data_IF_853691599593
#
_entry.id   IF_853691599593
#
_cell.length_a   1.000
_cell.length_b   1.000
_cell.length_c   1.000
_cell.angle_alpha   90.00
_cell.angle_beta   90.00
_cell.angle_gamma   90.00
#
_symmetry.space_group_name_H-M   'P 1'
#
loop_
_entity.id
_entity.type
_entity.pdbx_description
1 polymer ?
#
# COMPACT_ATOMS: atom_id res chain seq x y z
N UNK A 1 -18.13 11.18 -13.69
CA UNK A 1 -16.40 10.66 -13.54
C UNK A 1 -16.19 9.87 -14.43
N UNK A 2 -15.06 9.91 -15.36
CA UNK A 2 -14.83 9.22 -16.20
C UNK A 2 -13.91 7.63 -15.35
N UNK A 3 -14.61 6.52 -16.40
CA UNK A 3 -13.67 5.61 -15.31
C UNK A 3 -12.05 5.53 -15.11
N UNK A 4 -11.58 6.10 -15.83
CA UNK A 4 -10.20 6.81 -14.83
C UNK A 4 -10.06 7.47 -13.82
N UNK A 5 -10.80 8.65 -13.46
CA UNK A 5 -10.61 9.23 -12.39
C UNK A 5 -11.26 7.91 -11.46
N UNK A 6 -12.33 7.54 -11.48
CA UNK A 6 -13.51 6.12 -10.64
C UNK A 6 -12.53 5.03 -10.21
N UNK A 7 -11.73 4.55 -11.47
CA UNK A 7 -10.25 3.81 -10.98
C UNK A 7 -9.33 4.59 -9.80
N UNK A 8 -8.35 5.56 -10.29
CA UNK A 8 -7.85 6.89 -9.17
C UNK A 8 -8.18 6.47 -7.94
N UNK A 9 -9.23 7.35 -7.64
CA UNK A 9 -10.55 7.28 -6.32
C UNK A 9 -10.46 5.66 -5.51
N UNK A 10 -10.75 4.82 -6.47
CA UNK A 10 -10.58 3.47 -5.43
C UNK A 10 -9.07 3.08 -5.01
N UNK A 11 -8.04 3.14 -5.78
CA UNK A 11 -6.60 2.82 -5.71
C UNK A 11 -6.43 3.60 -4.05
N UNK A 12 -6.63 4.91 -4.55
CA UNK A 12 -6.83 5.73 -3.41
C UNK A 12 -7.18 5.27 -2.53
N UNK A 13 -8.77 5.07 -1.98
CA UNK A 13 -9.20 4.71 -0.79
C UNK A 13 -8.48 3.34 -0.47
N UNK A 14 -8.09 2.38 -1.31
CA UNK A 14 -7.38 1.51 -0.62
C UNK A 14 -6.18 1.58 -0.29
N UNK A 15 -5.70 2.38 -0.53
CA UNK A 15 -4.06 3.10 0.24
C UNK A 15 -4.48 3.69 1.74
N UNK A 16 -5.64 4.70 1.86
CA UNK A 16 -5.94 4.74 2.81
C UNK A 16 -6.05 3.61 4.08
N UNK A 17 -6.72 2.61 3.75
CA UNK A 17 -7.16 1.91 4.21
C UNK A 17 -5.69 0.85 4.45
N UNK A 18 -4.91 0.87 3.37
CA UNK A 18 -3.75 0.13 3.75
C UNK A 18 -2.66 1.01 4.83
N UNK A 19 -3.04 2.13 4.72
CA UNK A 19 -2.45 3.08 5.81
C UNK A 19 -2.71 2.32 7.04
N UNK A 20 -4.10 2.75 7.13
CA UNK A 20 -4.89 3.06 8.64
C UNK A 20 -4.14 1.47 9.37
N UNK A 21 -4.32 0.30 8.55
CA UNK A 21 -4.04 -1.15 8.56
C UNK A 21 -2.51 -0.77 9.65
N UNK A 22 -1.29 -0.31 8.63
CA UNK A 22 0.26 -0.11 8.89
C UNK A 22 0.07 0.75 10.36
N UNK A 23 -0.52 1.75 10.35
CA UNK A 23 -0.90 2.44 11.64
C UNK A 23 -0.88 1.52 12.99
N UNK A 24 -1.89 0.73 13.00
CA UNK A 24 -2.24 -0.29 13.86
C UNK A 24 -1.69 -1.41 14.36
N UNK A 25 -0.36 -1.67 13.07
CA UNK A 25 1.05 -2.48 13.40
C UNK A 25 1.72 -1.86 14.30
N UNK A 26 1.94 -0.54 13.80
CA UNK A 26 2.99 0.28 14.50
C UNK A 26 2.39 0.69 15.67
N UNK A 27 1.11 0.68 16.45
CA UNK A 27 1.09 0.74 17.56
C UNK A 27 1.36 -0.48 18.39
N UNK A 28 1.47 -1.64 17.89
CA UNK A 28 1.14 -2.94 18.20
C UNK A 28 2.80 -3.14 18.51
N UNK A 29 3.40 -3.00 17.54
CA UNK A 29 4.65 -3.04 17.55
C UNK A 29 5.89 -2.49 18.63
N UNK A 30 4.95 -1.25 19.52
CA UNK A 30 5.03 -0.55 19.95
C UNK A 30 5.28 -1.49 21.46
N UNK A 31 4.45 -2.31 21.49
CA UNK A 31 4.29 -2.82 22.90
C UNK A 31 4.82 -4.27 22.77
N UNK A 32 5.52 -4.96 22.24
CA UNK A 32 6.13 -6.09 21.97
C UNK A 32 7.13 -5.92 22.60
N UNK A 33 8.28 -7.10 22.76
CA UNK A 33 9.22 -7.43 23.07
C UNK A 33 10.40 -6.99 22.28
N UNK A 34 11.85 -6.51 22.62
CA UNK A 34 12.59 -6.11 21.79
C UNK A 34 13.01 -6.95 20.44
N UNK A 35 13.07 -8.13 20.37
CA UNK A 35 13.50 -8.76 19.57
C UNK A 35 11.74 -9.04 18.42
N UNK A 36 10.93 -8.80 18.66
CA UNK A 36 9.67 -9.05 18.40
C UNK A 36 9.57 -7.40 17.30
N UNK A 37 9.69 -6.54 18.20
CA UNK A 37 9.99 -5.37 17.81
C UNK A 37 10.50 -4.94 16.49
N UNK A 38 12.10 -4.92 16.46
CA UNK A 38 12.92 -5.30 15.33
C UNK A 38 12.11 -5.79 13.87
N UNK A 39 11.68 -7.48 14.36
CA UNK A 39 10.54 -8.33 13.22
C UNK A 39 9.64 -7.04 12.55
N UNK A 40 9.02 -6.94 13.48
CA UNK A 40 7.80 -5.77 12.91
C UNK A 40 8.27 -4.29 12.04
N UNK A 41 8.87 -3.60 12.86
CA UNK A 41 9.97 -2.45 12.31
C UNK A 41 10.24 -2.75 11.04
N UNK A 42 10.67 -3.92 10.79
CA UNK A 42 11.66 -4.00 9.38
C UNK A 42 10.05 -4.85 7.96
N UNK A 43 9.60 -5.31 9.05
CA UNK A 43 7.90 -5.53 8.37
C UNK A 43 7.35 -4.55 7.42
N UNK A 44 6.89 -3.56 8.67
CA UNK A 44 6.10 -2.35 8.76
C UNK A 44 7.12 -1.52 7.50
N UNK A 45 8.59 -1.01 8.05
CA UNK A 45 9.42 -0.81 6.25
C UNK A 45 8.63 -1.01 5.08
N UNK A 46 9.03 -2.06 4.79
CA UNK A 46 8.81 -2.36 3.83
C UNK A 46 7.26 -2.63 3.23
N UNK A 47 6.21 -2.47 4.02
CA UNK A 47 4.91 -2.29 3.53
C UNK A 47 5.00 -1.03 3.15
N UNK A 48 5.28 -0.02 3.76
CA UNK A 48 5.14 1.83 3.52
C UNK A 48 6.25 2.05 2.72
N UNK A 49 7.29 1.39 2.66
CA UNK A 49 7.94 1.35 0.83
C UNK A 49 7.03 1.22 0.03
N UNK A 50 6.12 -0.26 -0.14
CA UNK A 50 5.07 -0.31 -1.21
C UNK A 50 3.96 0.49 -0.84
N UNK A 51 3.68 1.12 -0.40
CA UNK A 51 2.73 1.89 -0.20
C UNK A 51 2.94 3.05 -0.82
N UNK A 52 4.33 3.74 -0.37
CA UNK A 52 4.84 5.10 -1.08
C UNK A 52 4.97 4.80 -2.73
N UNK A 53 5.49 3.69 -3.01
CA UNK A 53 5.49 3.18 -4.24
C UNK A 53 4.52 3.27 -5.14
N UNK A 54 3.18 2.99 -4.77
CA UNK A 54 2.12 2.55 -5.29
C UNK A 54 1.15 4.58 -5.77
N UNK A 55 1.56 4.74 -4.57
CA UNK A 55 1.00 6.61 -4.48
C UNK A 55 1.67 7.41 -5.79
N UNK A 56 3.36 7.60 -5.77
CA UNK A 56 3.84 7.94 -7.09
C UNK A 56 3.69 7.27 -7.71
N UNK A 57 3.38 5.86 -8.43
CA UNK A 57 2.94 5.45 -9.58
C UNK A 57 1.59 5.71 -10.02
N UNK A 58 0.94 6.14 -8.77
CA UNK A 58 -0.95 6.89 -8.98
C UNK A 58 -1.10 8.08 -9.16
N UNK A 59 0.38 8.35 -9.04
CA UNK A 59 -0.06 10.46 -9.12
C UNK A 59 0.88 10.62 -10.37
N UNK A 60 1.41 9.62 -11.31
CA UNK A 60 1.89 9.37 -12.67
C UNK A 60 0.96 9.17 -13.23
N UNK A 61 0.21 7.81 -12.63
CA UNK A 61 -1.22 7.51 -13.74
C UNK A 61 -2.12 8.84 -13.71
N UNK A 62 -1.82 9.55 -12.62
CA UNK A 62 -3.23 10.96 -12.68
C UNK A 62 -2.57 12.56 -14.00
N UNK A 63 -1.45 11.99 -14.11
CA UNK A 63 -1.02 12.96 -15.49
C UNK A 63 -0.90 12.40 -16.72
N UNK A 64 -1.11 10.89 -16.93
CA UNK A 64 -1.20 10.09 -18.10
C UNK A 64 -2.10 10.94 -19.05
N UNK A 65 -1.67 11.01 -20.57
CA UNK A 65 -2.77 11.06 -21.40
C UNK A 65 -3.15 9.57 -22.00
N UNK A 66 -4.63 9.72 -23.06
CA UNK A 66 -5.24 8.53 -22.93
C UNK A 66 -4.08 7.65 -23.74
N UNK A 67 -3.21 7.35 -24.28
CA UNK A 67 -1.96 6.22 -25.22
C UNK A 67 -1.32 6.02 -23.91
N UNK A 68 -0.72 6.11 -23.14
CA UNK A 68 0.09 6.10 -21.78
C UNK A 68 -0.59 5.57 -20.73
N UNK A 69 -2.23 5.37 -20.36
CA UNK A 69 -3.06 5.23 -19.61
C UNK A 69 -2.88 3.71 -19.16
N UNK A 70 -2.81 2.69 -20.01
CA UNK A 70 -3.13 1.37 -19.95
C UNK A 70 -2.02 0.87 -19.32
N UNK A 71 -0.56 1.26 -20.25
CA UNK A 71 0.62 1.16 -19.59
C UNK A 71 1.05 1.23 -18.15
N UNK A 72 0.69 2.57 -17.48
CA UNK A 72 0.87 2.67 -16.33
C UNK A 72 -0.31 2.09 -15.86
N UNK A 73 -0.84 2.02 -15.85
CA UNK A 73 -2.15 1.66 -14.88
C UNK A 73 -1.69 -0.25 -14.54
N UNK A 74 -0.90 -0.53 -15.47
CA UNK A 74 -0.78 -2.00 -15.26
C UNK A 74 0.66 -2.12 -13.98
N UNK A 75 1.07 -0.28 -14.52
CA UNK A 75 2.19 -0.41 -13.32
C UNK A 75 1.88 -0.36 -11.73
N UNK A 76 0.64 0.68 -12.13
CA UNK A 76 0.39 0.87 -10.63
C UNK A 76 -0.41 -0.52 -10.02
N UNK A 77 -1.48 -1.12 -11.00
CA UNK A 77 -1.75 -2.86 -10.25
C UNK A 77 -0.92 -3.59 -9.97
N UNK A 78 0.86 -3.18 -10.22
CA UNK A 78 1.65 -4.43 -10.33
C UNK A 78 2.49 -4.01 -8.79
N UNK A 79 2.20 -2.79 -8.26
CA UNK A 79 2.89 -2.35 -7.17
C UNK A 79 1.78 -2.62 -6.15
N UNK A 80 0.30 -2.29 -6.00
CA UNK A 80 -0.22 -1.79 -5.67
C UNK A 80 -0.55 -4.01 -4.85
N UNK A 81 -0.58 -4.79 -5.81
CA UNK A 81 -0.95 -6.07 -5.60
C UNK A 81 0.18 -6.63 -4.27
N UNK A 82 1.63 -6.08 -4.75
CA UNK A 82 2.39 -6.74 -3.99
C UNK A 82 2.66 -6.24 -2.52
N UNK A 83 2.27 -4.92 -2.30
CA UNK A 83 1.80 -3.78 -0.89
C UNK A 83 0.80 -4.60 -0.43
N UNK A 84 -0.41 -4.58 -1.00
CA UNK A 84 -1.31 -4.89 -0.24
C UNK A 84 -0.90 -6.59 0.25
N UNK A 85 -0.88 -6.99 -0.57
CA UNK A 85 -0.48 -8.84 -0.28
C UNK A 85 0.29 -8.58 1.72
N UNK A 86 1.42 -7.39 1.68
CA UNK A 86 2.12 -7.68 2.36
C UNK A 86 1.41 -7.13 3.45
N UNK A 87 0.77 -5.93 3.54
CA UNK A 87 -0.57 -5.50 4.38
C UNK A 87 -0.95 -6.75 4.89
N UNK A 88 -2.11 -7.30 4.03
CA UNK A 88 -2.74 -8.39 4.34
C UNK A 88 -2.40 -9.20 5.11
N UNK A 89 -0.67 -9.93 4.69
CA UNK A 89 0.18 -11.05 5.47
C UNK A 89 0.09 -10.20 7.07
N UNK A 90 1.20 -9.31 7.00
CA UNK A 90 1.37 -8.80 8.14
C UNK A 90 -0.23 -8.49 9.10
N UNK A 91 -1.09 -8.06 8.79
CA UNK A 91 -2.15 -8.07 9.58
C UNK A 91 -2.72 -9.08 9.58
N UNK A 92 -2.77 -10.38 9.13
CA UNK A 92 -3.32 -11.91 9.67
C UNK A 92 -2.32 -12.22 10.85
N UNK A 93 -1.04 -11.97 10.59
CA UNK A 93 0.09 -12.63 11.78
C UNK A 93 -0.34 -11.76 13.22
N UNK A 94 -1.09 -10.59 13.06
CA UNK A 94 -1.46 -9.84 14.31
C UNK A 94 -2.69 -10.61 14.91
N UNK A 95 -3.97 -11.23 14.46
CA UNK A 95 -5.03 -11.80 14.73
C UNK A 95 -4.54 -13.23 15.08
N UNK A 96 -3.30 -14.26 15.04
CA UNK A 96 -3.37 -15.65 15.44
C UNK A 96 -2.59 -15.17 16.27
#
# INVERSE_FOLDING_TARGET
MSSKAAYQQKIEAEIELAQANVDTLKAQAKNAIADERIKHDEEISAIESGIETTKAKLKELGGASDDAWDHLKSGVESAWTSASQSVREAYAKLKS
#
